data_IF_280470186455
#
_entry.id   IF_280470186455
#
_cell.length_a   1.000
_cell.length_b   1.000
_cell.length_c   1.000
_cell.angle_alpha   90.00
_cell.angle_beta   90.00
_cell.angle_gamma   90.00
#
_symmetry.space_group_name_H-M   'P 1'
#
loop_
_entity.id
_entity.type
_entity.pdbx_description
1 polymer ?
#
# COMPACT_ATOMS: atom_id res chain seq x y z
N UNK A 1 -9.70 10.67 -13.03
CA UNK A 1 -8.46 9.50 -11.87
C UNK A 1 -8.94 9.50 -10.42
N UNK A 2 -8.85 8.71 -9.37
CA UNK A 2 -8.93 8.59 -7.87
C UNK A 2 -7.69 8.92 -7.32
N UNK A 3 -7.69 9.60 -6.23
CA UNK A 3 -6.20 9.84 -5.53
C UNK A 3 -6.40 9.80 -4.07
N UNK A 4 -5.81 8.67 -3.46
CA UNK A 4 -5.69 8.39 -1.79
C UNK A 4 -4.34 9.17 -1.35
N UNK A 5 -4.27 8.83 -0.27
CA UNK A 5 -3.04 9.15 0.93
C UNK A 5 -2.85 7.37 1.39
N UNK A 6 -1.30 7.44 1.27
CA UNK A 6 -0.65 6.50 1.96
C UNK A 6 0.24 6.97 3.34
N UNK A 7 0.13 6.19 4.26
CA UNK A 7 0.32 6.22 5.66
C UNK A 7 1.44 4.96 5.86
N UNK A 8 2.45 5.39 5.88
CA UNK A 8 3.78 4.22 6.00
C UNK A 8 4.44 3.97 8.25
N UNK A 9 4.10 4.98 8.48
CA UNK A 9 3.95 5.48 10.57
C UNK A 9 6.15 5.42 10.44
N UNK A 10 6.62 5.49 9.25
CA UNK A 10 8.23 5.49 9.66
C UNK A 10 8.89 6.40 10.85
N UNK A 11 9.36 6.21 11.42
CA UNK A 11 9.60 7.00 12.86
C UNK A 11 11.03 6.49 13.34
N UNK A 12 12.22 6.55 12.71
CA UNK A 12 13.60 6.27 12.72
C UNK A 12 13.68 7.15 13.76
N UNK A 13 14.83 6.12 14.95
CA UNK A 13 14.67 6.61 16.07
C UNK A 13 15.97 7.95 16.07
N UNK A 14 15.90 8.78 17.04
CA UNK A 14 16.55 10.16 16.64
C UNK A 14 15.84 11.27 15.41
N UNK A 15 15.03 10.60 14.69
CA UNK A 15 13.81 11.81 13.63
C UNK A 15 13.22 12.74 14.30
N UNK A 16 12.44 13.50 13.57
CA UNK A 16 11.69 14.16 14.59
C UNK A 16 10.65 13.87 15.05
N UNK A 17 10.18 12.76 14.12
CA UNK A 17 8.51 12.71 14.53
C UNK A 17 8.55 10.86 15.45
N UNK A 18 8.36 10.67 16.30
CA UNK A 18 8.18 9.60 17.34
C UNK A 18 6.67 8.93 16.82
N UNK A 19 6.66 7.56 17.12
CA UNK A 19 5.20 6.83 16.43
C UNK A 19 4.27 7.65 17.17
N UNK A 20 4.51 7.88 18.09
CA UNK A 20 2.98 8.70 18.72
C UNK A 20 2.67 9.68 17.91
N UNK A 21 3.46 10.40 17.80
CA UNK A 21 3.21 12.07 16.57
C UNK A 21 3.23 11.78 15.26
N UNK A 22 3.72 10.71 14.48
CA UNK A 22 3.36 10.12 13.29
C UNK A 22 1.73 9.71 13.41
N UNK A 23 1.25 8.49 14.66
CA UNK A 23 -0.64 8.83 14.81
C UNK A 23 -1.42 9.97 15.20
N UNK A 24 -0.58 11.37 16.08
CA UNK A 24 -1.25 12.07 16.48
C UNK A 24 -1.32 12.95 15.08
N UNK A 25 -0.31 13.19 14.07
CA UNK A 25 -0.45 13.03 12.19
C UNK A 25 -1.55 12.96 11.67
N UNK A 26 -1.36 11.44 11.69
CA UNK A 26 -2.66 11.15 10.98
C UNK A 26 -3.99 11.33 11.52
N UNK A 27 -4.28 11.75 13.00
CA UNK A 27 -5.46 11.93 13.23
C UNK A 27 -5.76 13.43 12.97
N UNK A 28 -5.04 14.13 13.00
CA UNK A 28 -4.90 15.72 12.50
C UNK A 28 -5.31 15.67 10.71
N UNK A 29 -4.44 14.94 9.65
CA UNK A 29 -4.58 15.26 8.58
C UNK A 29 -5.47 14.50 7.78
N UNK A 30 -6.10 12.89 8.47
CA UNK A 30 -6.76 12.41 7.78
C UNK A 30 -8.40 13.30 7.24
N UNK A 31 -8.98 14.08 8.17
CA UNK A 31 -10.26 14.57 8.08
C UNK A 31 -10.24 15.46 7.32
N UNK A 32 -8.96 16.17 7.27
CA UNK A 32 -8.47 17.54 5.84
C UNK A 32 -8.56 16.44 4.71
N UNK A 33 -7.87 15.19 4.52
CA UNK A 33 -7.90 14.74 3.50
C UNK A 33 -9.06 14.27 2.39
N UNK A 34 -10.22 13.94 3.84
CA UNK A 34 -11.53 13.50 3.30
C UNK A 34 -12.54 14.58 2.63
N UNK A 35 -12.24 16.12 3.63
CA UNK A 35 -12.93 17.38 3.46
C UNK A 35 -12.58 17.70 2.04
N UNK A 36 -11.24 17.27 1.66
CA UNK A 36 -10.26 17.98 0.47
C UNK A 36 -11.21 16.89 -0.82
N UNK A 37 -11.66 15.84 -0.61
CA UNK A 37 -12.24 14.83 -1.79
C UNK A 37 -11.02 13.48 -2.04
N UNK A 38 -10.14 13.51 -1.30
CA UNK A 38 -8.94 12.64 -1.58
C UNK A 38 -9.71 11.27 -1.36
N UNK A 39 -10.23 9.78 -2.15
CA UNK A 39 -10.64 8.63 -1.94
C UNK A 39 -10.41 8.04 -1.27
N UNK A 40 -9.54 7.46 -0.72
CA UNK A 40 -8.75 6.66 0.65
C UNK A 40 -7.74 6.93 1.01
N UNK A 41 -7.52 5.90 2.01
CA UNK A 41 -6.56 5.85 2.70
C UNK A 41 -5.55 4.49 3.11
N UNK A 42 -4.43 4.69 2.39
CA UNK A 42 -3.58 3.33 2.31
C UNK A 42 -2.66 2.82 3.32
N UNK A 43 -2.57 1.74 3.99
CA UNK A 43 -1.82 1.43 5.57
C UNK A 43 -0.72 0.69 4.96
N UNK A 44 -0.07 0.45 5.26
CA UNK A 44 1.67 -0.10 4.76
C UNK A 44 1.96 -1.15 5.92
N UNK A 45 2.57 -2.22 5.86
CA UNK A 45 2.94 -3.02 7.13
C UNK A 45 4.44 -3.72 7.35
N UNK A 46 4.91 -3.59 7.86
CA UNK A 46 6.54 -4.59 8.60
C UNK A 46 6.77 -4.44 9.88
N UNK A 47 7.59 -5.81 9.87
CA UNK A 47 7.71 -6.55 11.43
C UNK A 47 9.14 -5.91 11.32
N UNK A 48 9.71 -6.04 12.95
CA UNK A 48 10.93 -5.87 13.53
C UNK A 48 11.69 -4.98 12.89
N UNK A 49 11.53 -3.64 12.42
CA UNK A 49 12.02 -2.91 11.33
C UNK A 49 12.74 -1.88 12.54
N UNK A 50 14.30 -1.75 12.19
CA UNK A 50 14.47 -0.60 13.06
C UNK A 50 14.97 0.99 13.06
N UNK A 51 13.53 0.99 11.70
CA UNK A 51 13.10 2.21 10.97
C UNK A 51 11.60 2.49 11.44
N UNK A 52 11.10 1.60 12.38
CA UNK A 52 9.98 1.66 12.80
C UNK A 52 8.60 1.83 12.19
N UNK A 53 9.03 1.04 11.00
CA UNK A 53 7.78 0.87 10.47
C UNK A 53 6.49 0.11 11.04
N UNK A 54 5.03 0.34 10.78
CA UNK A 54 3.80 -0.11 11.41
C UNK A 54 3.87 -1.43 11.46
N UNK A 55 3.66 -2.44 12.69
CA UNK A 55 3.51 -3.80 12.54
C UNK A 55 2.07 -4.22 12.51
N UNK A 56 1.04 -2.97 12.73
CA UNK A 56 -0.27 -3.93 13.08
C UNK A 56 -1.21 -2.44 12.38
N UNK A 57 -1.19 -3.05 10.45
CA UNK A 57 -2.21 -2.15 9.86
C UNK A 57 -3.50 -1.92 10.16
N UNK A 58 -4.33 -2.98 10.37
CA UNK A 58 -5.46 -3.53 11.15
C UNK A 58 -5.76 -2.16 11.87
N UNK A 59 -5.27 -1.63 13.22
CA UNK A 59 -5.56 -1.29 14.47
C UNK A 59 -5.63 0.58 13.62
N UNK A 60 -4.61 0.80 12.75
CA UNK A 60 -4.43 2.25 12.23
C UNK A 60 -5.67 2.42 11.30
N UNK A 61 -6.32 1.45 10.41
CA UNK A 61 -7.14 1.72 9.56
C UNK A 61 -8.96 1.32 10.56
N UNK A 62 -8.96 0.90 11.72
CA UNK A 62 -9.89 1.40 13.07
C UNK A 62 -9.56 2.78 12.94
N UNK A 63 -8.53 3.29 13.46
CA UNK A 63 -8.82 4.45 13.95
C UNK A 63 -9.09 5.81 12.57
N UNK A 64 -8.71 5.30 11.47
CA UNK A 64 -9.08 5.49 10.05
C UNK A 64 -10.67 5.79 10.27
N UNK A 65 -10.98 4.67 10.67
CA UNK A 65 -12.45 4.29 10.24
C UNK A 65 -13.60 5.36 11.07
N UNK A 66 -12.64 5.67 12.08
CA UNK A 66 -13.24 6.16 13.12
C UNK A 66 -13.18 8.03 13.01
N UNK A 67 -12.00 8.17 11.90
CA UNK A 67 -11.72 9.65 11.53
C UNK A 67 -12.75 10.07 10.28
N UNK A 68 -13.00 9.24 9.64
CA UNK A 68 -13.71 8.93 7.92
C UNK A 68 -14.71 8.79 7.93
N UNK A 69 -15.58 9.12 7.15
CA UNK A 69 -16.87 8.55 6.77
C UNK A 69 -17.33 8.59 5.73
N UNK A 70 -16.30 8.95 4.01
CA UNK A 70 -16.25 8.25 2.95
C UNK A 70 -15.50 7.44 2.40
N UNK A 71 -13.91 8.14 3.03
CA UNK A 71 -13.12 7.18 2.41
C UNK A 71 -12.82 5.72 2.47
N UNK A 72 -12.26 5.32 1.33
CA UNK A 72 -11.84 4.02 1.37
C UNK A 72 -10.96 3.61 2.40
N UNK A 73 -10.63 2.39 2.92
CA UNK A 73 -9.57 2.40 3.86
C UNK A 73 -8.70 1.03 3.73
N UNK A 74 -7.51 1.23 3.44
CA UNK A 74 -6.97 0.06 2.17
C UNK A 74 -5.85 -0.39 2.94
N UNK A 75 -5.17 -1.65 3.30
CA UNK A 75 -3.92 -2.00 3.89
C UNK A 75 -3.33 -2.64 2.11
N UNK A 76 -2.12 -1.76 2.59
CA UNK A 76 -1.13 -1.84 1.13
C UNK A 76 0.41 -1.88 1.35
N UNK A 77 0.59 -2.93 2.00
CA UNK A 77 -0.10 -4.31 1.94
C UNK A 77 -0.13 -5.04 3.63
N UNK A 78 -0.48 -5.75 3.40
CA UNK A 78 -0.97 -6.75 4.94
C UNK A 78 -0.48 -8.29 4.58
N UNK A 79 0.75 -8.52 5.59
CA UNK A 79 1.12 -9.93 5.43
C UNK A 79 0.23 -10.85 5.66
N UNK A 80 -1.08 -11.24 5.05
CA UNK A 80 -1.76 -12.06 5.07
C UNK A 80 -0.75 -13.28 6.07
N UNK A 81 0.29 -14.34 6.04
CA UNK A 81 0.43 -15.37 5.96
C UNK A 81 1.13 -15.06 7.48
N UNK A 82 1.30 -13.84 8.24
CA UNK A 82 1.82 -13.73 9.12
C UNK A 82 0.26 -13.67 10.24
N UNK A 83 -0.72 -13.68 10.03
CA UNK A 83 -2.04 -13.67 11.05
C UNK A 83 -2.63 -15.36 11.08
N UNK A 84 -3.46 -15.47 12.27
CA UNK A 84 -4.07 -16.67 12.49
C UNK A 84 -5.61 -16.37 11.22
N UNK A 85 -5.88 -17.35 10.65
CA UNK A 85 -6.63 -17.04 9.20
C UNK A 85 -8.08 -16.56 10.00
N UNK A 86 -8.59 -17.07 11.02
CA UNK A 86 -9.88 -16.96 11.81
C UNK A 86 -9.75 -15.70 12.54
N UNK A 87 -8.65 -15.28 13.07
CA UNK A 87 -8.22 -14.17 13.64
C UNK A 87 -8.62 -12.81 12.63
N UNK A 88 -7.76 -13.24 11.57
CA UNK A 88 -7.78 -11.88 10.49
C UNK A 88 -9.20 -11.93 10.21
N UNK A 89 -9.68 -13.03 9.39
CA UNK A 89 -11.56 -12.73 9.56
C UNK A 89 -12.50 -11.79 10.37
N UNK A 90 -12.24 -12.77 11.61
CA UNK A 90 -12.44 -11.84 12.39
C UNK A 90 -12.15 -10.17 12.82
N UNK A 91 -11.36 -9.80 12.55
CA UNK A 91 -11.04 -8.47 12.47
C UNK A 91 -11.09 -7.48 11.50
N UNK A 92 -11.34 -8.35 10.02
CA UNK A 92 -11.49 -7.42 8.56
C UNK A 92 -12.98 -7.54 8.74
N UNK A 93 -13.91 -8.86 9.16
CA UNK A 93 -15.45 -8.14 9.67
C UNK A 93 -15.74 -7.29 10.63
N UNK A 94 -14.72 -7.59 11.35
CA UNK A 94 -15.26 -6.05 12.62
C UNK A 94 -14.85 -4.93 12.03
N UNK A 95 -13.96 -4.70 11.04
CA UNK A 95 -13.64 -3.54 10.22
C UNK A 95 -14.40 -3.09 9.26
N UNK A 96 -14.77 -4.20 8.92
CA UNK A 96 -15.58 -3.65 7.46
C UNK A 96 -17.56 -3.28 7.85
N UNK A 97 -17.74 -3.91 9.32
CA UNK A 97 -18.69 -2.84 10.25
C UNK A 97 -18.36 -1.49 10.61
N UNK A 98 -17.05 -1.16 11.23
CA UNK A 98 -16.89 -0.15 12.03
C UNK A 98 -16.56 1.03 10.97
N UNK A 99 -16.25 0.49 9.28
CA UNK A 99 -16.21 1.46 7.87
C UNK A 99 -17.56 2.23 7.33
N UNK A 100 -18.71 1.10 7.93
CA UNK A 100 -19.62 1.30 6.89
C UNK A 100 -19.22 0.27 5.38
N UNK A 101 -18.59 -0.75 5.41
CA UNK A 101 -18.54 -1.48 4.22
C UNK A 101 -17.19 -0.62 2.95
N UNK A 102 -16.44 -0.16 3.78
CA UNK A 102 -15.06 0.87 3.08
C UNK A 102 -14.03 -0.48 3.16
N UNK A 103 -13.99 -1.49 3.02
CA UNK A 103 -12.80 -2.05 3.61
C UNK A 103 -12.46 -2.19 2.40
N UNK A 104 -10.58 -2.42 2.23
CA UNK A 104 -9.80 -3.27 1.16
C UNK A 104 -9.10 -3.76 1.51
N UNK A 105 -8.49 -5.34 1.24
CA UNK A 105 -7.64 -5.96 1.93
C UNK A 105 -6.71 -5.60 0.33
N UNK A 106 -5.65 -4.75 0.85
CA UNK A 106 -4.31 -5.28 -0.43
C UNK A 106 -3.49 -6.56 0.30
N UNK A 107 -2.98 -7.33 0.10
CA UNK A 107 -2.35 -8.47 0.12
C UNK A 107 -1.07 -9.00 -0.54
N UNK A 108 -0.40 -9.81 0.71
CA UNK A 108 0.93 -10.22 0.30
C UNK A 108 0.97 -11.57 0.82
N UNK A 109 2.17 -12.75 0.19
CA UNK A 109 2.37 -13.71 0.87
C UNK A 109 3.72 -13.31 1.79
N UNK A 110 4.03 -12.14 1.69
CA UNK A 110 5.29 -11.78 2.31
C UNK A 110 6.61 -11.90 1.86
N UNK A 111 8.38 -11.43 2.71
CA UNK A 111 9.04 -11.50 1.90
C UNK A 111 9.98 -11.52 2.95
N UNK A 112 10.78 -11.13 3.86
CA UNK A 112 11.45 -10.45 4.94
C UNK A 112 11.46 -11.80 5.37
N UNK A 113 12.54 -12.83 5.93
CA UNK A 113 12.21 -13.99 6.60
C UNK A 113 12.33 -13.65 8.11
N UNK A 114 12.70 -12.80 8.83
CA UNK A 114 12.46 -12.34 10.26
C UNK A 114 11.35 -12.09 10.36
N UNK A 115 10.57 -12.15 9.60
CA UNK A 115 9.20 -11.47 10.73
C UNK A 115 8.26 -12.77 10.17
N UNK A 116 8.71 -13.95 9.73
CA UNK A 116 7.96 -14.98 9.56
C UNK A 116 8.97 -16.26 10.76
N UNK A 117 10.46 -15.76 11.19
CA UNK A 117 10.71 -16.64 12.17
C UNK A 117 10.12 -15.92 13.32
N UNK A 118 10.24 -14.58 13.79
CA UNK A 118 9.42 -14.10 14.82
C UNK A 118 8.17 -14.18 15.26
N UNK A 119 7.65 -15.16 13.99
CA UNK A 119 6.42 -16.05 14.38
C UNK A 119 6.03 -17.40 14.45
N UNK A 120 7.47 -18.02 14.14
CA UNK A 120 7.63 -19.43 14.07
C UNK A 120 7.08 -20.44 12.90
N UNK A 121 7.05 -19.14 11.94
CA UNK A 121 6.81 -19.64 10.70
C UNK A 121 7.39 -20.15 9.16
N UNK A 122 6.97 -20.79 8.68
CA UNK A 122 7.81 -21.43 7.26
C UNK A 122 7.91 -20.63 6.71
N UNK A 123 9.06 -19.63 6.13
CA UNK A 123 9.15 -18.90 4.88
C UNK A 123 8.84 -19.44 3.83
N UNK A 124 9.81 -21.23 3.47
CA UNK A 124 9.59 -21.50 2.18
C UNK A 124 7.80 -21.76 1.71
N UNK A 125 6.76 -21.96 2.96
CA UNK A 125 5.77 -22.55 2.77
C UNK A 125 4.97 -21.28 2.03
N UNK A 126 5.55 -19.93 2.86
CA UNK A 126 4.45 -18.50 2.36
C UNK A 126 3.47 -18.48 1.30
N UNK A 127 3.65 -18.84 0.27
CA UNK A 127 2.94 -18.75 -1.27
C UNK A 127 1.91 -19.67 -0.96
N UNK A 128 2.37 -20.65 -0.96
CA UNK A 128 1.00 -21.65 -0.65
C UNK A 128 -0.23 -21.53 0.33
N UNK A 129 0.69 -20.77 1.96
CA UNK A 129 0.21 -20.35 2.74
C UNK A 129 -1.02 -19.45 2.22
N UNK A 130 -0.58 -18.43 1.71
CA UNK A 130 -1.19 -17.45 1.22
C UNK A 130 -1.90 -17.83 0.57
N UNK A 131 -2.15 -18.35 -0.17
CA UNK A 131 -3.38 -18.81 -1.45
C UNK A 131 -4.38 -19.15 -0.46
N UNK A 132 -4.02 -20.25 0.06
CA UNK A 132 -5.14 -20.89 1.38
C UNK A 132 -5.71 -19.99 2.24
N UNK A 133 -5.38 -19.53 2.97
CA UNK A 133 -5.74 -18.07 3.30
C UNK A 133 -6.74 -17.29 2.37
N UNK A 134 -6.78 -16.88 1.69
CA UNK A 134 -7.04 -16.00 0.34
C UNK A 134 -8.92 -16.54 -0.04
N UNK A 135 -8.35 -18.08 -0.12
CA UNK A 135 -9.18 -19.09 -0.35
C UNK A 135 -10.35 -18.91 0.54
N UNK A 136 -9.78 -19.52 2.28
CA UNK A 136 -10.70 -19.14 3.11
C UNK A 136 -11.39 -17.91 3.68
N UNK A 137 -10.73 -16.99 3.52
CA UNK A 137 -11.27 -15.29 3.65
C UNK A 137 -12.38 -15.28 2.89
N UNK A 138 -12.17 -15.26 1.29
CA UNK A 138 -13.21 -15.22 0.51
C UNK A 138 -14.64 -16.15 0.57
N UNK A 139 -14.47 -17.36 0.84
CA UNK A 139 -15.29 -18.34 1.01
C UNK A 139 -15.99 -17.87 2.23
N UNK A 140 -15.13 -17.43 3.41
CA UNK A 140 -15.74 -17.45 4.72
C UNK A 140 -16.81 -15.66 4.29
N UNK A 141 -16.40 -15.34 3.90
CA UNK A 141 -16.86 -13.66 3.32
C UNK A 141 -18.38 -13.83 3.38
N UNK A 142 -18.13 -14.85 2.32
CA UNK A 142 -19.30 -15.21 0.77
C UNK A 142 -20.85 -15.79 1.96
N UNK A 143 -20.45 -17.10 2.91
CA UNK A 143 -20.75 -17.79 3.17
C UNK A 143 -20.38 -17.62 4.98
N UNK A 144 -20.91 -16.50 5.54
CA UNK A 144 -20.44 -16.09 7.25
C UNK A 144 -21.66 -16.69 8.05
N UNK A 145 -22.40 -17.39 7.47
CA UNK A 145 -23.04 -18.33 7.92
C UNK A 145 -22.87 -19.51 8.87
N UNK A 146 -21.43 -20.14 7.65
CA UNK A 146 -20.83 -21.53 8.14
C UNK A 146 -19.64 -21.34 7.33
N UNK A 147 -18.34 -20.84 8.19
CA UNK A 147 -17.04 -20.73 7.38
C UNK A 147 -16.11 -21.61 7.76
N UNK A 148 -16.74 -22.89 7.89
CA UNK A 148 -15.83 -24.66 7.75
C UNK A 148 -15.20 -24.51 6.65
N UNK A 149 -13.91 -24.67 6.81
CA UNK A 149 -12.87 -25.10 5.90
C UNK A 149 -11.84 -26.08 6.12
N UNK A 150 -11.61 -26.95 5.36
CA UNK A 150 -9.81 -28.02 5.39
C UNK A 150 -9.30 -27.71 4.50
N UNK A 151 -8.26 -27.57 4.69
CA UNK A 151 -7.13 -27.15 3.99
C UNK A 151 -5.63 -27.16 5.09
N UNK A 152 -4.69 -27.46 4.47
CA UNK A 152 -3.27 -27.61 4.93
C UNK A 152 -2.99 -26.72 6.08
N UNK A 153 -2.85 -25.27 5.63
CA UNK A 153 -2.43 -24.35 6.72
C UNK A 153 -3.65 -23.61 7.64
N UNK A 154 -5.09 -24.28 6.90
CA UNK A 154 -6.20 -23.77 7.43
C UNK A 154 -7.16 -24.28 7.83
N UNK A 155 -8.07 -25.12 8.99
CA UNK A 155 -8.73 -25.75 9.54
C UNK A 155 -9.87 -25.32 10.07
N UNK A 156 -10.87 -25.09 9.99
CA UNK A 156 -11.68 -24.78 10.37
C UNK A 156 -13.30 -25.28 10.62
N UNK A 157 -13.82 -25.54 11.86
CA UNK A 157 -15.30 -26.27 11.76
C UNK A 157 -16.20 -25.28 11.41
N UNK A 158 -17.60 -25.92 10.95
CA UNK A 158 -18.69 -25.82 10.71
C UNK A 158 -18.93 -24.43 11.85
N UNK A 159 -18.66 -23.20 12.12
CA UNK A 159 -19.28 -22.28 12.62
C UNK A 159 -19.87 -20.97 11.61
N UNK A 160 -20.35 -19.92 12.78
CA UNK A 160 -21.12 -18.86 12.17
C UNK A 160 -20.07 -17.37 12.23
N UNK A 161 -19.98 -16.81 11.36
CA UNK A 161 -18.68 -15.65 11.79
C UNK A 161 -20.15 -14.31 12.28
N UNK A 162 -19.37 -13.64 13.52
CA UNK A 162 -20.27 -12.85 14.04
C UNK A 162 -18.66 -11.85 13.91
N UNK A 163 -19.48 -10.31 14.11
CA UNK A 163 -20.32 -9.56 12.83
C UNK A 163 -20.37 -10.04 11.41
N UNK A 164 -21.81 -10.18 11.18
CA UNK A 164 -20.73 -10.63 9.16
C UNK A 164 -20.93 -9.17 8.67
N UNK A 165 -20.16 -9.52 8.25
CA UNK A 165 -19.25 -8.46 6.65
C UNK A 165 -20.67 -7.56 6.53
N UNK A 166 -20.31 -6.32 6.23
CA UNK A 166 -21.47 -5.36 5.72
C UNK A 166 -21.51 -5.98 4.19
N UNK A 167 -20.42 -5.68 3.47
CA UNK A 167 -19.71 -5.95 1.95
C UNK A 167 -19.86 -7.10 1.37
N UNK A 168 -21.06 -7.48 0.11
CA UNK A 168 -20.95 -8.98 0.05
C UNK A 168 -19.88 -9.86 -0.42
N UNK A 169 -18.71 -9.04 -0.68
CA UNK A 169 -17.67 -9.57 -1.49
C UNK A 169 -16.65 -8.58 -0.80
N UNK A 170 -15.68 -9.75 -0.29
CA UNK A 170 -14.25 -9.08 0.26
C UNK A 170 -13.77 -8.05 -0.82
N UNK A 171 -12.96 -7.17 -0.74
CA UNK A 171 -12.26 -6.36 -2.33
C UNK A 171 -10.84 -7.02 -1.80
N UNK A 172 -10.07 -7.33 -2.35
CA UNK A 172 -8.65 -7.78 -2.62
C UNK A 172 -7.95 -7.51 -3.85
N UNK A 173 -6.69 -6.87 -3.52
CA UNK A 173 -5.80 -6.73 -4.16
C UNK A 173 -4.37 -7.33 -4.08
N UNK A 174 -3.68 -8.02 -4.26
CA UNK A 174 -2.05 -8.58 -4.42
C UNK A 174 -1.49 -7.25 -4.80
N UNK A 175 -0.60 -7.14 -3.86
CA UNK A 175 0.59 -6.59 -3.95
C UNK A 175 1.96 -7.54 -4.20
N UNK A 176 1.90 -8.15 -5.61
CA UNK A 176 3.27 -8.89 -5.92
C UNK A 176 3.48 -8.38 -7.23
N UNK A 177 4.75 -8.94 -7.64
CA UNK A 177 5.78 -8.54 -8.55
C UNK A 177 6.41 -9.56 -9.44
N UNK A 178 6.81 -11.04 -8.89
CA UNK A 178 7.03 -11.79 -9.65
C UNK A 178 6.27 -12.67 -10.70
N UNK A 179 6.18 -13.33 -11.63
CA UNK A 179 5.91 -13.64 -12.48
C UNK A 179 4.38 -15.00 -12.08
N UNK A 180 4.88 -15.81 -11.40
CA UNK A 180 4.06 -16.90 -10.99
C UNK A 180 2.96 -16.04 -10.02
N UNK A 181 3.30 -15.01 -9.35
CA UNK A 181 2.02 -14.26 -8.23
C UNK A 181 0.96 -13.55 -9.04
N UNK A 182 1.70 -13.04 -10.19
CA UNK A 182 0.79 -11.99 -11.08
C UNK A 182 0.21 -13.14 -12.25
N UNK A 183 0.27 -14.46 -12.04
CA UNK A 183 -0.10 -15.26 -12.87
C UNK A 183 -1.67 -15.99 -11.69
N UNK A 184 -0.99 -16.34 -10.50
CA UNK A 184 -2.25 -16.37 -9.49
C UNK A 184 -3.24 -15.22 -9.05
N UNK A 185 -2.73 -14.15 -9.41
CA UNK A 185 -3.51 -12.88 -9.02
C UNK A 185 -4.64 -13.35 -10.31
N UNK A 186 -4.13 -13.07 -11.60
CA UNK A 186 -5.02 -12.89 -12.55
C UNK A 186 -6.19 -14.28 -12.47
N UNK A 187 -5.58 -15.29 -12.30
CA UNK A 187 -6.41 -16.60 -12.70
C UNK A 187 -7.80 -16.43 -11.09
N UNK A 188 -7.55 -15.76 -10.27
CA UNK A 188 -8.32 -15.15 -9.16
C UNK A 188 -9.18 -14.15 -9.64
N UNK A 189 -9.07 -13.55 -10.62
CA UNK A 189 -9.63 -12.35 -11.01
C UNK A 189 -9.52 -11.45 -9.58
N UNK A 190 -8.28 -11.09 -9.38
CA UNK A 190 -7.61 -9.90 -8.27
C UNK A 190 -6.52 -8.83 -8.58
N UNK A 191 -7.12 -7.88 -8.48
CA UNK A 191 -6.50 -6.39 -9.42
C UNK A 191 -4.60 -6.90 -8.36
N UNK A 192 -3.79 -6.22 -9.16
CA UNK A 192 -2.65 -6.36 -8.84
C UNK A 192 -2.24 -4.57 -8.15
N UNK A 193 -1.33 -4.50 -7.06
CA UNK A 193 -0.35 -3.41 -6.72
C UNK A 193 0.76 -3.27 -6.91
N UNK A 194 1.66 -2.44 -7.11
CA UNK A 194 3.40 -2.62 -7.18
C UNK A 194 3.93 -2.02 -6.20
N UNK A 195 4.81 -2.39 -5.44
CA UNK A 195 5.86 -1.21 -4.73
C UNK A 195 6.36 -0.10 -5.18
N UNK A 196 6.33 1.12 -4.94
CA UNK A 196 6.61 2.07 -5.40
C UNK A 196 8.31 2.46 -5.50
N UNK A 197 9.02 1.73 -5.31
CA UNK A 197 10.12 1.61 -5.98
C UNK A 197 10.70 1.20 -7.13
N UNK A 198 9.29 0.83 -7.70
CA UNK A 198 9.80 0.24 -9.17
C UNK A 198 9.71 1.65 -10.43
N UNK A 199 10.56 2.18 -11.29
CA UNK A 199 10.73 3.06 -12.07
C UNK A 199 9.53 2.99 -13.21
N UNK A 200 8.64 3.82 -13.68
CA UNK A 200 7.60 3.68 -14.82
C UNK A 200 7.72 2.56 -16.13
N UNK A 201 8.82 2.72 -16.79
CA UNK A 201 9.39 1.21 -17.29
C UNK A 201 8.84 -0.20 -17.01
N UNK A 202 9.41 -0.30 -15.53
CA UNK A 202 9.37 -1.45 -14.74
C UNK A 202 7.40 -2.12 -14.44
N UNK A 203 7.03 -0.54 -14.15
CA UNK A 203 5.53 -1.02 -14.37
C UNK A 203 4.82 -0.93 -15.52
N UNK A 204 5.28 -0.32 -16.11
CA UNK A 204 4.99 -1.04 -17.26
C UNK A 204 4.51 -2.44 -17.65
N UNK A 205 6.14 -2.96 -17.63
CA UNK A 205 6.57 -4.38 -17.82
C UNK A 205 5.37 -5.24 -16.97
N UNK A 206 5.14 -3.78 -15.66
CA UNK A 206 4.44 -5.21 -14.60
C UNK A 206 2.96 -5.39 -15.26
N UNK A 207 2.32 -4.29 -15.47
CA UNK A 207 0.84 -4.35 -15.63
C UNK A 207 0.96 -5.62 -17.25
N UNK A 208 1.75 -4.87 -18.32
CA UNK A 208 1.72 -5.91 -19.25
C UNK A 208 1.40 -7.39 -18.66
N UNK A 209 2.68 -7.82 -18.22
CA UNK A 209 2.72 -9.35 -17.80
C UNK A 209 1.26 -9.75 -16.90
N UNK A 210 0.63 -8.85 -16.22
CA UNK A 210 -0.48 -9.27 -15.34
C UNK A 210 -1.66 -8.88 -16.45
N UNK A 211 -1.84 -8.20 -16.97
CA UNK A 211 -2.80 -8.11 -18.39
C UNK A 211 -2.95 -9.53 -19.54
N UNK A 212 -1.82 -9.76 -19.30
CA UNK A 212 -1.48 -10.84 -20.66
C UNK A 212 -1.75 -12.19 -20.18
N UNK A 213 -1.53 -11.85 -18.52
CA UNK A 213 -2.24 -13.31 -17.73
C UNK A 213 -3.57 -13.16 -17.17
N UNK A 214 -4.04 -12.52 -17.04
CA UNK A 214 -5.77 -12.03 -16.78
C UNK A 214 -6.31 -12.49 -18.02
N UNK A 215 -5.66 -11.86 -18.99
CA UNK A 215 -6.22 -12.23 -20.59
C UNK A 215 -6.69 -13.96 -20.82
N UNK A 216 -5.51 -14.52 -20.04
CA UNK A 216 -6.14 -15.78 -20.52
C UNK A 216 -6.89 -16.56 -19.45
N UNK A 217 -7.15 -15.65 -18.88
CA UNK A 217 -8.13 -16.75 -17.65
C UNK A 217 -9.00 -16.09 -17.91
N UNK A 218 -9.62 -15.26 -19.08
CA UNK A 218 -10.60 -14.52 -19.38
C UNK A 218 -11.35 -13.26 -18.47
N UNK A 219 -9.78 -12.62 -17.67
CA UNK A 219 -10.00 -11.55 -16.42
C UNK A 219 -10.04 -10.20 -17.11
N UNK A 220 -10.95 -9.23 -16.96
CA UNK A 220 -10.19 -8.12 -17.27
C UNK A 220 -10.47 -6.94 -16.25
N UNK A 221 -8.93 -6.85 -15.70
CA UNK A 221 -8.91 -6.13 -14.55
C UNK A 221 -9.35 -4.59 -15.06
N UNK A 222 -9.87 -3.90 -13.78
CA UNK A 222 -10.86 -2.82 -13.61
C UNK A 222 -10.07 -1.90 -12.54
N UNK A 223 -9.09 -2.12 -11.97
CA UNK A 223 -8.39 -1.57 -10.66
C UNK A 223 -6.92 -1.56 -11.18
N UNK A 224 -5.87 -0.14 -10.95
CA UNK A 224 -4.81 -0.45 -11.45
C UNK A 224 -4.07 0.59 -10.64
N UNK A 225 -4.10 0.66 -9.08
CA UNK A 225 -3.34 1.08 -8.31
C UNK A 225 -1.87 2.09 -8.26
N UNK A 226 -1.72 2.79 -8.92
CA UNK A 226 0.00 3.47 -8.60
C UNK A 226 0.43 4.20 -7.61
N UNK A 227 1.43 3.29 -6.69
CA UNK A 227 1.74 4.29 -5.77
C UNK A 227 2.87 5.19 -5.82
N UNK A 228 3.12 6.11 -5.55
CA UNK A 228 4.61 6.86 -5.78
C UNK A 228 4.27 8.19 -4.21
N UNK A 229 5.68 8.61 -3.93
CA UNK A 229 5.90 9.63 -2.80
C UNK A 229 5.43 11.20 -3.56
N UNK A 230 4.79 11.71 -2.74
CA UNK A 230 4.22 13.26 -3.06
C UNK A 230 4.68 13.71 -2.47
N UNK A 231 5.10 15.26 -2.03
CA UNK A 231 4.88 16.37 -1.62
C UNK A 231 4.85 18.04 -2.17
N UNK A 232 3.63 18.31 -2.20
CA UNK A 232 3.49 19.47 -3.67
C UNK A 232 3.35 20.70 -2.80
N UNK A 233 4.06 21.82 -2.61
CA UNK A 233 3.84 22.98 -1.93
C UNK A 233 4.03 23.84 -3.48
N UNK A 234 3.93 25.25 -2.79
CA UNK A 234 4.09 26.50 -4.01
C UNK A 234 5.19 26.56 -4.28
N UNK A 235 6.40 26.21 -3.66
CA UNK A 235 7.72 26.26 -4.30
C UNK A 235 7.88 24.68 -3.90
N UNK A 236 8.81 24.90 -5.35
CA UNK A 236 9.06 23.74 -5.67
C UNK A 236 11.08 23.33 -4.84
N UNK A 237 11.84 24.49 -4.26
CA UNK A 237 12.99 24.04 -3.57
C UNK A 237 12.20 23.92 -2.65
N UNK A 238 10.90 24.27 -1.91
CA UNK A 238 10.95 24.14 -0.51
C UNK A 238 10.13 22.86 -0.34
N UNK A 239 9.83 22.26 -1.40
CA UNK A 239 8.62 21.02 -1.50
C UNK A 239 10.25 19.66 -1.32
N UNK A 240 11.02 20.16 -2.18
CA UNK A 240 11.96 19.26 -2.46
C UNK A 240 13.09 18.89 -0.73
N UNK A 241 13.30 20.22 -0.30
CA UNK A 241 13.86 20.67 1.20
C UNK A 241 13.27 19.62 2.26
N UNK A 242 11.81 19.46 2.30
CA UNK A 242 11.20 18.54 3.07
C UNK A 242 11.14 17.34 2.47
N UNK A 243 10.92 16.92 1.37
CA UNK A 243 10.68 15.19 0.91
C UNK A 243 11.81 14.82 0.32
N UNK A 244 12.51 15.28 -0.18
CA UNK A 244 14.04 14.88 -0.35
C UNK A 244 14.67 13.79 0.63
N UNK A 245 14.58 14.20 1.61
CA UNK A 245 15.68 13.29 2.91
C UNK A 245 14.99 12.03 3.62
N UNK A 246 13.37 12.46 3.73
CA UNK A 246 12.31 11.20 3.93
C UNK A 246 12.58 10.03 2.54
N UNK A 247 11.73 10.31 1.34
CA UNK A 247 12.09 9.57 0.29
C UNK A 247 13.88 8.67 0.00
N UNK A 248 14.86 9.68 0.37
CA UNK A 248 16.18 8.83 0.53
C UNK A 248 16.63 7.90 1.31
N UNK A 249 15.87 8.25 2.58
CA UNK A 249 16.00 6.87 3.42
C UNK A 249 14.99 6.25 3.25
N UNK A 250 13.56 6.29 2.80
CA UNK A 250 13.11 4.93 2.35
C UNK A 250 13.57 4.00 1.55
N UNK A 251 14.13 4.93 0.46
CA UNK A 251 14.59 4.29 -0.76
C UNK A 251 15.84 3.11 -0.50
N UNK A 252 16.92 3.86 0.77
CA UNK A 252 17.96 3.04 1.19
C UNK A 252 17.78 1.97 2.05
N UNK A 253 16.50 1.89 2.38
CA UNK A 253 15.93 0.71 3.26
C UNK A 253 15.45 -0.08 2.43
N UNK A 254 14.80 0.01 1.13
CA UNK A 254 14.45 -0.73 0.22
C UNK A 254 15.98 -1.03 -0.59
N UNK A 255 16.74 -0.54 -1.03
CA UNK A 255 17.98 -0.65 -1.61
C UNK A 255 19.23 -1.66 -0.61
N UNK A 256 18.82 -1.83 1.08
CA UNK A 256 18.94 -2.93 2.20
C UNK A 256 18.72 -3.98 1.81
N UNK A 257 17.71 -4.33 1.64
CA UNK A 257 16.69 -5.18 1.73
C UNK A 257 16.15 -5.67 0.51
N UNK A 258 16.77 -5.28 -0.91
CA UNK A 258 16.78 -5.95 -2.24
C UNK A 258 18.45 -6.37 -2.93
N UNK A 259 19.46 -6.39 -2.01
CA UNK A 259 20.57 -6.47 -2.62
C UNK A 259 20.94 -7.37 -3.44
N UNK A 260 20.35 -8.20 -4.20
CA UNK A 260 20.74 -8.73 -4.79
C UNK A 260 18.92 -9.16 -5.82
N UNK A 261 19.58 -9.67 -6.98
CA UNK A 261 18.17 -10.19 -7.66
C UNK A 261 17.09 -9.57 -8.58
N UNK A 262 15.89 -9.87 -8.95
CA UNK A 262 14.97 -9.25 -9.76
C UNK A 262 14.61 -8.40 -8.66
N UNK A 263 14.70 -8.21 -7.40
CA UNK A 263 14.07 -7.23 -6.73
C UNK A 263 15.07 -6.23 -5.98
N UNK A 264 16.24 -6.27 -7.06
CA UNK A 264 17.62 -5.41 -6.57
C UNK A 264 16.72 -3.68 -7.34
N UNK A 265 16.81 -2.94 -6.30
CA UNK A 265 16.55 -1.94 -6.18
C UNK A 265 17.57 -0.65 -7.40
N UNK A 266 16.91 -0.27 -8.62
CA UNK A 266 17.77 0.15 -9.15
C UNK A 266 17.29 1.53 -9.34
N UNK A 267 18.57 3.07 -9.84
CA UNK A 267 18.23 4.56 -9.88
C UNK A 267 17.81 4.44 -11.34
N UNK A 268 17.49 5.84 -11.85
CA UNK A 268 17.01 6.05 -13.35
C UNK A 268 17.58 5.84 -14.17
N UNK A 269 18.74 5.32 -14.02
CA UNK A 269 20.38 5.04 -14.91
C UNK A 269 19.97 3.84 -15.12
N UNK A 270 19.68 2.86 -14.11
CA UNK A 270 19.99 1.48 -13.94
C UNK A 270 20.89 1.05 -13.38
N UNK A 271 21.92 1.82 -12.39
CA UNK A 271 22.44 1.76 -11.68
C UNK A 271 22.18 0.71 -10.36
N UNK A 272 22.74 0.25 -9.79
CA UNK A 272 21.97 -0.40 -8.78
C UNK A 272 22.41 0.25 -6.96
N UNK A 273 21.66 0.63 -6.70
CA UNK A 273 21.43 1.61 -5.59
C UNK A 273 21.15 0.91 -4.07
N UNK A 274 23.12 0.81 -3.79
CA UNK A 274 23.25 0.34 -2.52
C UNK A 274 24.05 1.62 -1.38
N UNK A 275 23.67 2.55 -1.95
CA UNK A 275 23.79 3.49 -0.46
C UNK A 275 22.62 3.41 0.28
N UNK A 276 22.69 3.81 1.55
CA UNK A 276 21.98 3.68 2.78
C UNK A 276 20.71 5.24 3.00
N UNK A 277 21.29 5.70 1.91
CA UNK A 277 20.71 6.93 1.38
C UNK A 277 21.06 7.20 0.20
N UNK A 278 20.24 7.14 -0.90
CA UNK A 278 20.67 7.42 -2.45
C UNK A 278 20.08 9.27 -2.98
N UNK A 279 20.85 9.73 -3.49
CA UNK A 279 20.68 10.65 -3.99
C UNK A 279 19.40 10.81 -4.43
N UNK A 280 18.33 11.90 -4.36
CA UNK A 280 17.33 12.28 -4.54
C UNK A 280 16.81 12.62 -6.46
N UNK A 281 17.68 13.02 -6.83
CA UNK A 281 18.31 13.28 -8.26
C UNK A 281 18.59 12.06 -9.05
N UNK A 282 18.98 11.02 -8.13
CA UNK A 282 19.27 9.82 -9.03
C UNK A 282 17.65 8.79 -9.36
N UNK A 283 17.05 9.19 -8.52
CA UNK A 283 15.06 8.26 -8.56
C UNK A 283 14.00 9.76 -8.26
N UNK A 284 14.56 10.86 -9.03
CA UNK A 284 13.38 11.51 -8.99
C UNK A 284 11.94 10.94 -10.30
N UNK A 285 12.25 10.25 -11.17
CA UNK A 285 11.22 9.91 -11.78
C UNK A 285 10.00 8.84 -10.97
N UNK A 286 10.68 8.52 -9.67
CA UNK A 286 9.70 8.07 -9.04
C UNK A 286 8.69 8.97 -8.18
N UNK A 287 9.14 10.33 -8.04
CA UNK A 287 8.94 11.08 -7.13
C UNK A 287 7.80 11.84 -7.79
N UNK A 288 6.70 12.51 -6.96
CA UNK A 288 6.12 13.59 -7.36
C UNK A 288 6.39 14.87 -6.33
N UNK A 289 6.93 15.26 -6.51
CA UNK A 289 7.66 15.63 -5.23
C UNK A 289 8.41 17.51 -6.38
N UNK A 290 7.45 18.39 -5.97
CA UNK A 290 7.64 20.18 -6.45
C UNK A 290 6.60 21.30 -6.13
N UNK A 291 6.25 21.97 -7.05
CA UNK A 291 5.65 22.61 -6.97
C UNK A 291 4.53 22.26 -8.08
N UNK A 292 3.00 22.98 -7.86
CA UNK A 292 2.06 22.22 -8.78
C UNK A 292 2.29 21.90 -10.45
N UNK A 293 2.75 22.69 -10.98
CA UNK A 293 3.18 22.78 -12.41
C UNK A 293 3.67 21.37 -12.76
N UNK A 294 4.98 21.24 -12.06
CA UNK A 294 5.95 19.98 -11.87
C UNK A 294 5.46 18.56 -11.45
N UNK A 295 4.25 18.62 -10.52
CA UNK A 295 3.32 17.49 -10.34
C UNK A 295 2.22 16.99 -10.99
N UNK A 296 1.99 18.25 -11.75
CA UNK A 296 1.06 17.90 -12.74
C UNK A 296 1.17 16.98 -13.93
N UNK A 297 3.08 17.92 -14.57
CA UNK A 297 3.05 17.21 -15.75
C UNK A 297 4.20 15.60 -15.09
N UNK A 298 4.47 15.12 -13.54
CA UNK A 298 4.50 14.14 -13.97
C UNK A 298 3.12 13.29 -13.30
N UNK A 299 2.39 13.52 -13.17
CA UNK A 299 1.14 12.56 -13.44
C UNK A 299 0.45 12.41 -14.78
N UNK A 300 0.65 13.41 -15.77
CA UNK A 300 0.54 13.56 -16.73
C UNK A 300 1.08 12.41 -17.74
N UNK A 301 2.51 12.39 -17.17
CA UNK A 301 3.26 11.21 -17.98
C UNK A 301 2.73 10.10 -17.47
N UNK A 302 2.90 10.07 -16.01
CA UNK A 302 2.27 8.45 -15.41
C UNK A 302 0.68 8.07 -15.56
N UNK A 303 0.15 8.94 -16.35
CA UNK A 303 -1.57 8.58 -17.04
C UNK A 303 -1.18 8.11 -18.35
N UNK A 304 -0.16 8.64 -18.98
CA UNK A 304 -0.07 8.55 -20.50
C UNK A 304 1.02 7.03 -20.81
N UNK A 305 1.53 6.81 -19.49
CA UNK A 305 2.44 5.57 -19.41
C UNK A 305 1.66 4.47 -19.17
N UNK A 306 1.42 4.69 -18.01
CA UNK A 306 0.32 3.53 -17.10
C UNK A 306 -1.06 3.64 -17.15
N UNK A 307 -1.84 4.50 -17.19
CA UNK A 307 -3.40 4.46 -17.05
C UNK A 307 -3.75 3.96 -15.87
N UNK A 308 -3.49 4.89 -14.77
CA UNK A 308 -3.52 4.42 -13.44
C UNK A 308 -4.99 4.67 -13.10
N UNK A 309 -6.30 3.87 -12.55
CA UNK A 309 -7.10 4.33 -11.93
C UNK A 309 -7.04 4.92 -10.99
N UNK A 310 -6.54 4.61 -9.73
CA UNK A 310 -5.80 5.50 -8.64
C UNK A 310 -4.32 5.81 -8.57
N UNK A 311 -4.45 6.78 -7.87
CA UNK A 311 -3.00 7.44 -7.83
C UNK A 311 -2.75 7.11 -6.13
N UNK A 312 -2.39 6.34 -5.78
CA UNK A 312 -1.24 6.61 -4.19
C UNK A 312 -0.52 7.14 -3.93
N UNK A 313 -0.85 8.58 -3.02
CA UNK A 313 0.48 9.25 -2.72
C UNK A 313 0.70 9.23 -1.15
N UNK A 314 2.45 8.58 -0.90
CA UNK A 314 2.90 8.47 0.27
C UNK A 314 3.12 9.87 -0.01
N UNK A 315 2.55 10.51 0.72
CA UNK A 315 2.63 11.90 1.37
C UNK A 315 2.99 12.28 3.22
N UNK A 316 3.20 11.17 3.61
CA UNK A 316 3.79 11.37 5.12
C UNK A 316 5.23 10.21 5.19
N UNK A 317 5.89 10.97 5.14
CA UNK A 317 7.40 10.75 5.07
C UNK A 317 7.89 11.09 6.23
N UNK A 318 9.04 10.09 6.66
CA UNK A 318 9.92 10.69 7.94
C UNK A 318 10.23 12.38 7.70
N UNK A 319 9.78 13.22 9.21
CA UNK A 319 10.66 13.99 9.46
C UNK A 319 9.75 15.06 8.41
N UNK A 320 8.66 14.44 7.48
CA UNK A 320 7.94 16.17 7.62
C UNK A 320 6.81 16.49 8.86
N UNK A 321 6.98 17.74 8.80
CA UNK A 321 6.22 18.27 10.17
C UNK A 321 4.59 18.08 9.43
N UNK A 322 3.83 18.10 10.42
CA UNK A 322 2.06 18.14 10.09
C UNK A 322 1.68 19.42 9.94
N UNK A 323 2.43 20.49 9.62
CA UNK A 323 1.14 21.41 9.02
C UNK A 323 2.13 22.04 7.56
N UNK A 324 3.15 21.02 6.94
CA UNK A 324 3.79 20.61 5.53
C UNK A 324 2.93 19.77 5.28
N UNK A 325 2.60 18.61 5.90
CA UNK A 325 1.56 17.86 5.44
C UNK A 325 0.65 18.48 4.51
N UNK A 326 -0.34 18.78 5.73
CA UNK A 326 -1.30 19.93 5.78
C UNK A 326 -1.82 20.68 4.63
N UNK A 327 -0.70 21.61 4.88
CA UNK A 327 -0.42 22.54 3.32
C UNK A 327 -0.24 21.49 2.12
N UNK A 328 0.61 20.72 2.16
CA UNK A 328 1.49 19.97 0.67
C UNK A 328 -0.42 19.09 0.25
N UNK A 329 -1.33 18.53 1.36
CA UNK A 329 -2.69 17.97 1.03
C UNK A 329 -3.59 19.06 0.31
N UNK A 330 -3.56 20.62 1.06
CA UNK A 330 -4.88 21.59 0.31
C UNK A 330 -3.75 21.89 -0.97
N UNK A 331 -2.72 22.00 -1.19
CA UNK A 331 -2.19 22.67 -2.44
C UNK A 331 -2.40 21.73 -3.81
N UNK A 332 -2.07 20.46 -3.33
CA UNK A 332 -2.29 19.21 -4.53
C UNK A 332 -4.09 18.87 -4.62
N UNK A 333 -5.10 19.35 -3.50
CA UNK A 333 -6.44 19.14 -3.59
C UNK A 333 -6.83 20.25 -4.47
N UNK A 334 -6.44 21.25 -4.46
CA UNK A 334 -6.63 22.93 -5.31
C UNK A 334 -6.17 22.91 -6.47
N UNK A 335 -4.74 23.02 -6.35
CA UNK A 335 -4.19 23.27 -7.91
C UNK A 335 -3.82 22.02 -8.53
N UNK A 336 -3.78 20.96 -8.54
CA UNK A 336 -3.32 19.72 -9.18
C UNK A 336 -4.83 18.47 -9.19
N UNK A 337 -5.15 18.06 -8.62
CA UNK A 337 -6.66 17.29 -8.70
C UNK A 337 -7.51 17.54 -9.24
N UNK A 338 -7.66 19.04 -9.67
CA UNK A 338 -9.27 19.33 -10.94
C UNK A 338 -8.58 19.02 -12.11
N UNK A 339 -7.39 18.94 -12.32
CA UNK A 339 -7.02 18.43 -13.97
C UNK A 339 -7.03 17.32 -14.36
N UNK A 340 -7.45 16.02 -13.15
CA UNK A 340 -7.67 14.90 -13.10
C UNK A 340 -8.94 14.32 -13.00
N UNK A 341 -9.84 14.85 -12.67
CA UNK A 341 -10.96 14.69 -11.84
C UNK A 341 -12.24 14.17 -13.40
#
# INVERSE_FOLDING_TARGET
MKFSVMFSFVAPEGGLLSHRESFAQMAEVLPLAESLGYHGVHITEHHFQEDGWLPSPLLALAMAAGLTKRMRLVSNILVSTLYHPVQLLEDLATLDNLSDGRLGLGTAPGYVREEFAGRGLDYEERFQRHEEIIDFLQQAWRNPADIGFEGRFVQVPHLALRPRPVQAELPVWYGVSGPRMLERAAKRGVSVTASPRHSTAELQEHFARYEAAAARFGYVPTERPVIREALVLEDRAEAVRYGAPGTSQLFGLYGKKSASGERALRDDSGALVTAAAPAFESLASRFLIGDPASVREGIEALAAALRPTELVLRMQMPDVPTEVLARSLRVFAERVMPDFA
#
